data_IF_310253529217
#
_entry.id   IF_310253529217
#
_cell.length_a   1.000
_cell.length_b   1.000
_cell.length_c   1.000
_cell.angle_alpha   90.00
_cell.angle_beta   90.00
_cell.angle_gamma   90.00
#
_symmetry.space_group_name_H-M   'P 1'
#
loop_
_entity.id
_entity.type
_entity.pdbx_description
1 polymer ?
#
# COMPACT_ATOMS: atom_id res chain seq x y z
N UNK A 1 20.26 16.38 10.90
CA UNK A 1 18.82 16.77 11.28
C UNK A 1 18.03 15.90 10.68
N UNK A 2 17.67 14.82 11.36
CA UNK A 2 16.84 13.66 10.09
C UNK A 2 15.67 14.57 9.82
N UNK A 3 15.66 14.31 7.73
CA UNK A 3 14.41 14.79 7.59
C UNK A 3 13.16 14.08 7.86
N UNK A 4 12.32 14.38 8.91
CA UNK A 4 10.72 14.02 9.31
C UNK A 4 10.21 14.14 8.09
N UNK A 5 9.97 13.56 7.05
CA UNK A 5 9.41 13.06 6.31
C UNK A 5 7.68 13.34 6.29
N UNK A 6 7.40 14.32 6.18
CA UNK A 6 5.48 14.45 6.10
C UNK A 6 4.73 13.68 5.55
N UNK A 7 4.38 12.70 6.12
CA UNK A 7 3.59 11.79 5.33
C UNK A 7 1.83 12.16 5.26
N UNK A 8 1.69 12.23 3.56
CA UNK A 8 0.35 12.65 2.91
C UNK A 8 -0.76 11.36 3.77
N UNK A 9 -1.44 11.81 4.43
CA UNK A 9 -2.89 10.72 4.41
C UNK A 9 -3.54 10.94 3.41
N UNK A 10 -4.15 9.71 2.67
CA UNK A 10 -4.78 9.56 1.92
C UNK A 10 -5.93 8.90 2.59
N UNK A 11 -7.45 9.07 2.45
CA UNK A 11 -8.35 7.97 2.83
C UNK A 11 -9.07 7.52 1.20
N UNK A 12 -9.36 6.30 1.67
CA UNK A 12 -9.16 5.01 0.93
C UNK A 12 -10.59 4.48 0.58
N UNK A 13 -11.98 4.45 -0.17
CA UNK A 13 -12.97 3.72 0.04
C UNK A 13 -12.98 2.51 -0.69
N UNK A 14 -13.26 1.42 -0.01
CA UNK A 14 -12.98 -0.03 -0.25
C UNK A 14 -14.68 -0.54 -0.15
N UNK A 15 -14.37 -1.51 -0.66
CA UNK A 15 -15.96 -2.65 -0.13
C UNK A 15 -15.42 -3.49 1.11
N UNK A 16 -16.93 -3.58 1.37
CA UNK A 16 -16.34 -4.46 3.07
C UNK A 16 -15.99 -5.38 3.09
N UNK A 17 -15.87 -6.43 1.79
CA UNK A 17 -15.45 -7.52 1.33
C UNK A 17 -13.94 -7.74 1.02
N UNK A 18 -13.38 -6.42 0.66
CA UNK A 18 -11.86 -6.44 0.40
C UNK A 18 -11.32 -5.89 1.55
N UNK A 19 -11.86 -4.81 2.50
CA UNK A 19 -11.48 -4.73 3.80
C UNK A 19 -11.14 -5.60 4.94
N UNK A 20 -11.63 -7.10 4.50
CA UNK A 20 -12.10 -7.93 5.64
C UNK A 20 -10.68 -9.06 4.84
N UNK A 21 -10.62 -9.04 3.75
CA UNK A 21 -9.43 -9.47 2.90
C UNK A 21 -8.01 -9.09 3.24
N UNK A 22 -8.10 -7.99 3.47
CA UNK A 22 -7.23 -6.88 3.90
C UNK A 22 -6.63 -6.94 5.01
N UNK A 23 -7.51 -7.18 6.33
CA UNK A 23 -7.32 -7.46 7.55
C UNK A 23 -6.38 -8.64 7.77
N UNK A 24 -7.48 -9.77 7.39
CA UNK A 24 -6.58 -11.01 7.06
C UNK A 24 -5.20 -11.59 6.73
N UNK A 25 -5.16 -10.33 5.81
CA UNK A 25 -3.98 -10.67 4.95
C UNK A 25 -2.43 -10.20 5.85
N UNK A 26 -3.23 -9.29 5.77
CA UNK A 26 -2.21 -8.23 7.16
C UNK A 26 -1.61 -8.97 8.50
N UNK A 27 -3.00 -9.45 9.31
CA UNK A 27 -2.31 -10.35 9.83
C UNK A 27 -1.61 -11.60 10.11
N UNK A 28 -1.61 -12.11 8.59
CA UNK A 28 -1.03 -13.21 8.74
C UNK A 28 0.66 -13.34 8.09
N UNK A 29 0.92 -11.52 7.36
CA UNK A 29 1.91 -10.97 7.61
C UNK A 29 2.89 -10.06 8.88
N UNK A 30 1.58 -10.35 10.42
CA UNK A 30 2.25 -9.51 11.44
C UNK A 30 2.50 -7.88 10.79
N UNK A 31 1.65 -7.48 10.20
CA UNK A 31 1.86 -6.03 9.51
C UNK A 31 0.66 -5.04 9.94
N UNK A 32 0.60 -4.22 10.15
CA UNK A 32 -0.41 -3.32 9.77
C UNK A 32 -1.38 -3.02 8.37
N UNK A 33 -2.95 -3.17 8.30
CA UNK A 33 -3.43 -2.98 7.41
C UNK A 33 -2.86 -1.47 6.71
N UNK A 34 -2.47 -0.64 7.22
CA UNK A 34 -2.15 0.35 6.47
C UNK A 34 -0.63 0.09 5.97
N UNK A 35 0.22 -0.42 6.17
CA UNK A 35 1.51 -0.94 5.68
C UNK A 35 1.59 -2.18 4.77
N UNK A 36 0.59 -2.74 4.93
CA UNK A 36 0.15 -3.44 3.60
C UNK A 36 -0.64 -3.12 2.79
N UNK A 37 -1.37 -2.18 2.66
CA UNK A 37 -1.86 -0.93 1.68
C UNK A 37 -0.70 -0.34 0.76
N UNK A 38 0.42 0.12 1.59
CA UNK A 38 1.25 0.89 1.76
C UNK A 38 2.16 -0.11 0.24
N UNK A 39 2.62 -1.19 0.84
CA UNK A 39 3.35 -2.36 0.08
C UNK A 39 2.73 -2.31 -1.30
N UNK A 40 1.48 -3.09 -1.09
CA UNK A 40 0.52 -3.10 -2.41
C UNK A 40 0.83 -1.72 -3.38
N UNK A 41 0.20 -1.00 -3.00
CA UNK A 41 0.36 0.39 -3.94
C UNK A 41 2.01 0.41 -4.52
N UNK A 42 2.59 0.58 -3.51
CA UNK A 42 4.50 0.54 -4.14
C UNK A 42 4.67 -0.51 -5.14
N UNK A 43 4.28 -1.80 -4.90
CA UNK A 43 4.61 -2.96 -5.72
C UNK A 43 4.23 -2.97 -7.30
N UNK A 44 3.10 -2.13 -6.97
CA UNK A 44 1.65 -1.52 -8.19
C UNK A 44 2.47 -0.54 -8.74
N UNK A 45 3.02 0.39 -8.38
CA UNK A 45 3.88 1.36 -8.86
C UNK A 45 5.14 1.16 -9.61
N UNK A 46 5.80 0.42 -9.18
CA UNK A 46 7.05 -0.15 -9.64
C UNK A 46 7.11 -0.84 -10.64
N UNK A 47 6.07 -1.89 -10.82
CA UNK A 47 5.57 -2.82 -12.04
C UNK A 47 5.00 -2.11 -13.10
N UNK A 48 3.83 -0.59 -13.02
CA UNK A 48 3.85 0.38 -13.66
C UNK A 48 4.87 1.17 -14.71
N UNK A 49 5.89 1.91 -13.66
CA UNK A 49 6.93 2.43 -13.85
C UNK A 49 7.76 2.12 -14.17
N UNK A 50 8.35 0.68 -14.71
CA UNK A 50 9.12 -0.91 -14.71
C UNK A 50 8.59 -0.31 -16.21
N UNK A 51 7.22 -0.34 -16.36
CA UNK A 51 6.50 -0.89 -17.76
C UNK A 51 6.14 0.58 -18.64
N UNK A 52 6.49 1.39 -18.16
CA UNK A 52 6.13 2.56 -18.97
C UNK A 52 7.73 3.15 -19.44
N UNK A 53 8.75 2.77 -18.55
CA UNK A 53 10.35 3.43 -19.33
C UNK A 53 10.75 2.09 -20.40
N UNK A 54 9.88 1.22 -20.56
CA UNK A 54 9.96 0.16 -21.82
C UNK A 54 10.01 1.02 -23.38
N UNK A 55 9.03 2.13 -23.30
CA UNK A 55 8.29 2.21 -24.16
C UNK A 55 9.00 4.03 -24.50
#
# INVERSE_FOLDING_TARGET
MERREKKIQVSIALYPSTLKLLDFEASRQDRSRSGLIEHIIREYLKERLLTLNQI
#
